data_IF_618574807684
#
_entry.id   IF_618574807684
#
_cell.length_a   1.000
_cell.length_b   1.000
_cell.length_c   1.000
_cell.angle_alpha   90.00
_cell.angle_beta   90.00
_cell.angle_gamma   90.00
#
_symmetry.space_group_name_H-M   'P 1'
#
loop_
_entity.id
_entity.type
_entity.pdbx_description
1 polymer ?
#
# COMPACT_ATOMS: atom_id res chain seq x y z
N UNK A 1 4.47 17.58 -16.54
CA UNK A 1 3.92 17.47 -15.09
C UNK A 1 5.06 17.19 -14.37
N UNK A 2 5.04 18.49 -13.38
CA UNK A 2 6.38 18.84 -12.83
C UNK A 2 7.09 17.66 -12.23
N UNK A 3 8.29 17.73 -12.32
CA UNK A 3 8.86 16.84 -11.18
C UNK A 3 8.63 16.98 -9.41
N UNK A 4 8.07 18.76 -9.30
CA UNK A 4 8.04 18.82 -8.00
C UNK A 4 6.90 18.55 -7.20
N UNK A 5 5.42 18.18 -8.05
CA UNK A 5 4.27 17.77 -7.53
C UNK A 5 4.65 16.51 -7.01
N UNK A 6 5.45 15.31 -7.71
CA UNK A 6 5.56 14.06 -7.84
C UNK A 6 6.50 14.32 -5.63
N UNK A 7 6.96 15.11 -6.13
CA UNK A 7 8.56 14.80 -4.72
C UNK A 7 7.67 15.46 -3.32
N UNK A 8 6.37 16.54 -3.64
CA UNK A 8 5.73 16.61 -2.52
C UNK A 8 4.97 15.62 -1.89
N UNK A 9 4.08 15.25 -3.17
CA UNK A 9 3.32 13.85 -3.10
C UNK A 9 3.98 12.84 -2.12
N UNK A 10 5.49 12.31 -2.49
CA UNK A 10 6.15 11.41 -1.73
C UNK A 10 6.30 11.71 -0.43
N UNK A 11 6.98 13.10 -0.15
CA UNK A 11 7.07 13.73 0.77
C UNK A 11 5.38 13.36 1.76
N UNK A 12 4.37 14.05 1.36
CA UNK A 12 3.26 13.62 2.45
C UNK A 12 2.82 11.94 2.22
N UNK A 13 3.55 11.32 1.36
CA UNK A 13 3.02 10.01 1.40
C UNK A 13 4.20 9.25 2.43
N UNK A 14 5.57 9.58 2.32
CA UNK A 14 6.22 9.19 3.33
C UNK A 14 5.83 9.52 4.79
N UNK A 15 5.80 10.93 5.22
CA UNK A 15 4.99 11.12 6.78
C UNK A 15 3.45 10.55 6.55
N UNK A 16 2.62 10.21 6.01
CA UNK A 16 1.55 9.20 6.05
C UNK A 16 1.46 7.86 6.55
N UNK A 17 2.69 7.27 5.81
CA UNK A 17 3.51 5.99 5.86
C UNK A 17 4.16 5.92 6.79
N UNK A 18 5.29 6.72 7.15
CA UNK A 18 5.49 6.98 8.58
C UNK A 18 4.62 6.48 10.06
N UNK A 19 3.57 7.51 9.98
CA UNK A 19 2.70 7.56 10.98
C UNK A 19 1.91 6.60 11.16
N UNK A 20 0.92 5.72 10.04
CA UNK A 20 0.33 4.54 9.46
C UNK A 20 1.09 3.51 9.88
N UNK A 21 2.07 3.40 9.07
CA UNK A 21 3.09 2.10 9.05
C UNK A 21 3.43 1.68 10.37
N UNK A 22 3.67 1.74 11.58
CA UNK A 22 3.66 0.86 12.78
C UNK A 22 2.25 -0.03 13.31
N UNK A 23 0.97 1.60 12.38
CA UNK A 23 -0.65 0.61 13.21
C UNK A 23 -0.47 -0.07 11.88
N UNK A 24 -0.45 0.00 10.54
CA UNK A 24 -0.37 -1.30 9.77
C UNK A 24 0.39 -2.37 9.79
N UNK A 25 1.78 -2.29 10.22
CA UNK A 25 1.90 -3.50 10.67
C UNK A 25 1.84 -4.40 11.57
N UNK A 26 0.90 -3.82 12.50
CA UNK A 26 0.21 -4.93 13.73
C UNK A 26 -1.20 -5.31 13.27
N UNK A 27 -1.36 -5.07 11.89
CA UNK A 27 -2.62 -5.83 11.61
C UNK A 27 -1.80 -7.67 11.11
N UNK A 28 -2.94 -8.33 11.17
CA UNK A 28 -2.56 -9.96 11.02
C UNK A 28 -2.68 -10.34 9.47
N UNK A 29 -2.56 -9.50 8.57
CA UNK A 29 -1.98 -9.82 7.37
C UNK A 29 -1.19 -9.04 6.59
N UNK A 30 -0.38 -7.93 7.29
CA UNK A 30 0.72 -7.05 6.48
C UNK A 30 1.76 -7.60 6.83
N UNK A 31 2.68 -7.53 5.75
CA UNK A 31 3.73 -7.92 5.98
C UNK A 31 5.09 -7.40 5.16
N UNK A 32 4.38 -5.53 4.72
CA UNK A 32 5.28 -4.60 4.15
C UNK A 32 4.06 -3.15 3.81
N UNK A 33 4.97 -2.35 4.33
CA UNK A 33 3.82 -0.98 3.63
C UNK A 33 5.45 0.01 3.05
N UNK A 34 5.35 0.28 1.74
CA UNK A 34 6.00 0.90 0.56
C UNK A 34 5.53 2.31 -0.03
N UNK A 35 5.91 3.36 -0.41
CA UNK A 35 5.62 4.31 -1.11
C UNK A 35 5.64 4.09 -2.57
N UNK A 36 4.91 4.35 -3.33
CA UNK A 36 5.39 3.77 -4.73
C UNK A 36 4.27 4.71 -5.56
N UNK A 37 4.30 4.20 -6.79
CA UNK A 37 3.68 5.04 -8.11
C UNK A 37 2.42 4.22 -7.82
N UNK A 38 1.02 4.68 -7.78
CA UNK A 38 -0.23 3.40 -8.12
C UNK A 38 -0.02 3.84 -9.62
N UNK A 39 -0.74 1.94 -9.29
CA UNK A 39 -0.85 1.38 -10.73
C UNK A 39 -2.11 0.67 -10.94
N UNK A 40 -2.27 1.19 -12.10
CA UNK A 40 -4.09 1.04 -11.98
C UNK A 40 -3.91 0.23 -13.73
N UNK A 41 -4.36 -0.92 -13.62
CA UNK A 41 -4.53 -1.30 -14.94
C UNK A 41 -3.05 -1.84 -15.96
N UNK A 42 -2.06 -2.53 -14.96
CA UNK A 42 -0.81 -2.25 -15.42
C UNK A 42 -0.13 -1.08 -16.00
N UNK A 43 -0.76 0.27 -15.71
CA UNK A 43 -0.33 1.42 -16.13
C UNK A 43 0.12 1.97 -15.07
N UNK A 44 1.20 2.39 -14.92
CA UNK A 44 1.96 3.44 -13.81
C UNK A 44 0.96 5.18 -14.10
N UNK A 45 0.23 5.31 -12.84
CA UNK A 45 -0.32 6.45 -12.95
C UNK A 45 0.07 8.15 -13.01
N UNK A 46 1.15 7.57 -12.69
CA UNK A 46 2.06 8.76 -12.36
C UNK A 46 1.77 9.80 -10.68
N UNK A 47 0.88 9.17 -10.04
CA UNK A 47 0.26 8.82 -8.52
C UNK A 47 0.74 8.36 -7.86
N UNK A 48 1.54 9.25 -6.08
CA UNK A 48 2.00 8.02 -5.29
C UNK A 48 0.90 7.93 -4.73
N UNK A 49 1.26 7.08 -4.25
CA UNK A 49 0.16 5.91 -2.96
C UNK A 49 1.40 5.03 -2.55
N UNK A 50 0.60 4.63 -1.21
CA UNK A 50 0.91 3.99 -0.21
C UNK A 50 0.76 2.43 -0.61
N UNK A 51 1.77 2.08 -0.61
CA UNK A 51 1.41 0.22 -1.49
C UNK A 51 1.41 -0.92 -0.28
N UNK A 52 0.70 -1.26 0.23
CA UNK A 52 1.01 -2.25 1.46
C UNK A 52 0.63 -3.30 0.65
N UNK A 53 1.79 -3.78 1.13
CA UNK A 53 1.89 -5.61 0.84
C UNK A 53 1.12 -6.58 2.25
N UNK A 54 0.74 -7.49 1.35
CA UNK A 54 -0.68 -8.28 2.29
C UNK A 54 -0.27 -9.71 1.91
N UNK A 55 0.13 -10.73 3.18
CA UNK A 55 0.38 -12.05 2.64
C UNK A 55 -1.25 -12.41 1.89
N UNK A 56 -2.30 -11.99 2.52
CA UNK A 56 -3.56 -12.60 2.06
C UNK A 56 -4.47 -11.57 1.66
N UNK A 57 -5.18 -11.39 0.38
CA UNK A 57 -6.50 -10.40 0.11
C UNK A 57 -7.55 -11.51 1.03
N UNK A 58 -7.81 -10.83 2.40
CA UNK A 58 -9.06 -11.37 2.68
C UNK A 58 -10.03 -10.56 2.21
N UNK A 59 -11.41 -11.27 1.97
CA UNK A 59 -12.69 -10.03 1.91
C UNK A 59 -12.94 -9.71 3.01
N UNK A 60 -13.02 -8.60 3.19
CA UNK A 60 -13.83 -7.53 4.15
C UNK A 60 -14.65 -7.93 5.12
N UNK A 61 -15.86 -8.93 4.12
CA UNK A 61 -16.35 -9.58 5.40
C UNK A 61 -15.81 -10.68 6.52
N UNK A 62 -14.78 -11.02 6.16
CA UNK A 62 -13.71 -12.10 6.94
C UNK A 62 -12.53 -11.40 7.54
N UNK A 63 -12.20 -9.88 7.13
CA UNK A 63 -11.42 -8.74 7.92
C UNK A 63 -11.91 -7.91 9.29
N UNK A 64 -11.40 -8.60 10.60
CA UNK A 64 -11.97 -7.64 11.85
C UNK A 64 -11.91 -5.92 11.26
N UNK A 65 -12.61 -5.37 12.03
CA UNK A 65 -13.09 -3.62 11.74
C UNK A 65 -11.87 -3.31 11.94
N UNK A 66 -11.02 -3.81 12.70
CA UNK A 66 -9.21 -3.06 12.93
C UNK A 66 -8.88 -3.67 12.12
N UNK A 67 -8.61 -4.77 11.43
CA UNK A 67 -7.88 -5.25 10.43
C UNK A 67 -8.04 -4.65 8.90
N UNK A 68 -9.64 -3.83 8.76
CA UNK A 68 -9.46 -3.25 7.17
C UNK A 68 -8.40 -2.20 7.23
N UNK A 69 -8.08 -1.98 5.96
CA UNK A 69 -7.40 -1.09 5.71
C UNK A 69 -7.71 -0.16 4.92
N UNK A 70 -8.06 1.25 4.84
CA UNK A 70 -8.83 2.05 3.95
C UNK A 70 -7.83 2.50 2.36
N UNK A 71 -8.84 2.57 1.70
CA UNK A 71 -8.13 2.92 0.68
C UNK A 71 -7.28 4.17 0.53
N UNK A 72 -7.36 4.86 1.33
CA UNK A 72 -7.10 6.61 1.54
C UNK A 72 -6.67 6.66 3.10
N UNK A 73 -5.56 7.36 3.03
CA UNK A 73 -5.14 7.95 4.68
C UNK A 73 -4.27 9.37 4.26
N UNK A 74 -5.00 10.39 5.46
CA UNK A 74 -4.62 11.54 5.15
C UNK A 74 -4.49 12.12 3.73
N UNK A 75 -5.36 11.67 2.74
CA UNK A 75 -5.55 11.99 1.38
C UNK A 75 -4.88 11.26 0.41
N UNK A 76 -3.71 10.59 1.19
CA UNK A 76 -3.14 9.78 0.21
C UNK A 76 -3.83 8.16 -0.34
N UNK A 77 -3.63 8.11 -1.47
CA UNK A 77 -4.30 6.63 -2.11
C UNK A 77 -3.66 5.33 -1.52
N UNK A 78 -4.03 4.59 -0.70
CA UNK A 78 -3.79 3.32 -0.29
C UNK A 78 -4.12 2.17 -1.26
N UNK A 79 -2.78 1.47 -1.99
CA UNK A 79 -2.87 0.44 -2.43
C UNK A 79 -2.50 -1.16 -2.08
N UNK A 80 -3.52 -1.92 -1.85
CA UNK A 80 -3.25 -2.86 -1.30
C UNK A 80 -2.73 -3.94 -2.24
N UNK A 81 -1.83 -4.17 -2.01
CA UNK A 81 -1.12 -5.25 -3.15
C UNK A 81 -0.94 -6.74 -1.84
N UNK A 82 -1.44 -8.28 -2.81
CA UNK A 82 -1.41 -9.23 -2.01
C UNK A 82 0.21 -9.52 -2.55
N UNK A 83 1.39 -9.94 -1.80
CA UNK A 83 2.23 -10.57 -2.19
C UNK A 83 1.85 -11.90 -2.59
N UNK A 84 1.73 -12.37 -3.85
CA UNK A 84 1.72 -13.56 -4.09
C UNK A 84 3.25 -14.44 -3.48
N UNK A 85 2.74 -15.56 -3.60
CA UNK A 85 3.62 -16.88 -2.79
C UNK A 85 5.07 -17.07 -3.96
N UNK A 86 6.12 -16.38 -3.53
CA UNK A 86 7.30 -16.20 -4.46
C UNK A 86 7.71 -17.71 -4.20
N UNK A 87 7.26 -18.69 -4.93
CA UNK A 87 7.44 -20.29 -5.46
C UNK A 87 8.05 -19.86 -6.07
N UNK A 88 9.59 -20.21 -5.66
CA UNK A 88 10.58 -20.25 -6.91
C UNK A 88 10.13 -21.70 -7.25
N UNK A 89 9.72 -21.12 -8.73
CA UNK A 89 10.19 -22.92 -9.58
C UNK A 89 11.52 -23.62 -9.24
N UNK A 90 10.84 -25.13 -8.87
CA UNK A 90 11.92 -25.80 -8.29
C UNK A 90 12.16 -26.29 -10.12
N UNK A 91 13.36 -25.95 -10.66
CA UNK A 91 14.12 -26.41 -11.84
C UNK A 91 13.20 -27.49 -12.76
#
# INVERSE_FOLDING_TARGET
>A
MAQQDVQEQIRRASEVQAKYADMLMRKSHVVGVGIGFARKDDQETGEIALVVMVDEKLPLAQLDTDDIIPERLDGVRVDVQQTGDFTSLPG
#
